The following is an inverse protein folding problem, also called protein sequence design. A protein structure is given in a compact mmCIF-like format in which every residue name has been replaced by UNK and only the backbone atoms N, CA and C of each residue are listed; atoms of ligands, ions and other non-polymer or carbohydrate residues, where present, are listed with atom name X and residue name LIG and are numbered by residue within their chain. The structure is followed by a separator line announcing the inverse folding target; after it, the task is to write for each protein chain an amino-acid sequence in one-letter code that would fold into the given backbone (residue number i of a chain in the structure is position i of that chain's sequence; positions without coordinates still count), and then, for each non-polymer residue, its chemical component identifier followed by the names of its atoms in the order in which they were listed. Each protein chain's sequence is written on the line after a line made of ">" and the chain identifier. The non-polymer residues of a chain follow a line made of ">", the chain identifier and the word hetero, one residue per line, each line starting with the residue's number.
data_IF_316921624119
#
_entry.id   IF_316921624119
#
_cell.length_a   1.000
_cell.length_b   1.000
_cell.length_c   1.000
_cell.angle_alpha   90.00
_cell.angle_beta   90.00
_cell.angle_gamma   90.00
#
_symmetry.space_group_name_H-M   'P 1'
#
loop_
_entity.id
_entity.type
_entity.pdbx_description
1 polymer ?
#
# COMPACT_ATOMS: atom_id res chain seq x y z
N UNK A 1 22.10 6.43 -26.94
CA UNK A 1 21.15 5.16 -27.72
C UNK A 1 21.87 3.99 -26.83
N UNK A 2 20.74 3.04 -26.59
CA UNK A 2 20.89 1.65 -26.25
C UNK A 2 20.22 0.95 -27.77
N UNK A 3 21.24 0.17 -28.05
CA UNK A 3 20.75 -0.39 -29.62
C UNK A 3 20.49 -2.20 -28.85
N UNK A 4 21.22 -2.88 -27.89
CA UNK A 4 21.10 -4.24 -27.67
C UNK A 4 21.93 -4.30 -26.56
N UNK A 5 21.35 -4.99 -25.54
CA UNK A 5 21.64 -5.62 -23.90
C UNK A 5 21.19 -7.07 -23.93
N UNK A 6 22.01 -7.56 -23.32
CA UNK A 6 21.81 -9.17 -23.07
C UNK A 6 23.11 -9.33 -22.37
N UNK A 7 22.48 -9.86 -20.75
CA UNK A 7 23.05 -10.19 -19.66
C UNK A 7 22.50 -11.20 -18.95
N UNK A 8 23.71 -12.02 -18.24
CA UNK A 8 23.09 -12.69 -17.34
C UNK A 8 22.30 -11.91 -16.00
N UNK A 9 22.90 -11.09 -15.19
CA UNK A 9 22.54 -10.23 -14.44
C UNK A 9 23.34 -8.99 -14.36
N UNK A 10 22.48 -7.63 -14.29
CA UNK A 10 22.69 -6.57 -14.16
C UNK A 10 22.09 -5.45 -12.78
N UNK A 11 23.25 -5.27 -12.30
CA UNK A 11 23.76 -3.99 -11.17
C UNK A 11 24.16 -2.91 -11.36
N UNK A 12 23.58 -1.65 -10.67
CA UNK A 12 24.24 -0.65 -10.79
C UNK A 12 23.59 0.51 -11.77
N UNK A 13 23.77 1.85 -12.50
CA UNK A 13 22.88 2.47 -13.03
C UNK A 13 23.30 2.62 -14.67
N UNK A 14 22.22 2.46 -15.58
CA UNK A 14 22.81 2.65 -16.98
C UNK A 14 21.60 3.80 -17.54
N UNK A 15 22.09 4.90 -17.81
CA UNK A 15 21.04 6.14 -18.53
C UNK A 15 21.76 5.80 -20.31
N UNK A 16 20.72 5.94 -20.80
CA UNK A 16 20.72 5.98 -22.45
C UNK A 16 19.56 7.21 -22.76
N UNK A 17 19.44 7.43 -23.93
CA UNK A 17 18.70 8.64 -24.32
C UNK A 17 17.45 7.74 -24.57
N UNK A 18 17.73 6.80 -25.56
CA UNK A 18 16.22 6.03 -25.99
C UNK A 18 16.94 4.50 -26.15
N UNK A 19 16.07 3.52 -26.32
CA UNK A 19 16.46 2.08 -27.00
C UNK A 19 16.09 2.45 -28.23
N UNK A 20 17.11 2.47 -29.27
CA UNK A 20 16.91 2.52 -30.79
C UNK A 20 16.81 1.29 -31.22
N UNK A 21 16.15 0.57 -32.40
CA UNK A 21 16.71 -0.10 -32.91
C UNK A 21 17.32 0.39 -34.08
N UNK A 22 18.38 -0.79 -34.24
CA UNK A 22 19.44 -0.31 -35.50
C UNK A 22 18.88 -0.86 -36.87
N UNK A 23 19.74 -0.54 -37.92
CA UNK A 23 19.00 -1.09 -39.03
C UNK A 23 18.62 -2.64 -39.51
N UNK A 24 17.74 -3.17 -39.25
CA UNK A 24 17.52 -4.31 -39.77
C UNK A 24 17.23 -4.82 -37.99
N UNK A 25 17.52 -4.16 -37.33
CA UNK A 25 17.47 -5.46 -35.73
C UNK A 25 16.30 -4.48 -34.41
N UNK A 26 15.80 -5.10 -33.89
CA UNK A 26 14.73 -4.24 -32.73
C UNK A 26 15.51 -3.92 -31.71
N UNK A 27 14.95 -2.85 -30.98
CA UNK A 27 15.80 -2.40 -29.91
C UNK A 27 15.81 -3.25 -28.69
N UNK A 28 16.39 -3.61 -28.10
CA UNK A 28 16.78 -4.88 -27.06
C UNK A 28 17.19 -4.65 -26.00
N UNK A 29 16.66 -5.09 -24.84
CA UNK A 29 17.04 -5.67 -23.31
C UNK A 29 16.82 -6.46 -22.54
N UNK A 30 17.76 -7.46 -22.79
CA UNK A 30 17.63 -9.19 -22.16
C UNK A 30 18.25 -9.10 -20.89
N UNK A 31 17.77 -9.67 -19.93
CA UNK A 31 18.47 -10.28 -18.49
C UNK A 31 17.97 -11.69 -18.34
N UNK A 32 19.12 -12.69 -17.85
CA UNK A 32 18.62 -14.55 -17.81
C UNK A 32 18.47 -14.34 -16.59
N UNK A 33 19.05 -13.61 -15.18
CA UNK A 33 18.86 -14.15 -14.17
C UNK A 33 18.21 -13.42 -12.87
N UNK A 34 19.07 -12.01 -12.77
CA UNK A 34 18.41 -10.75 -12.11
C UNK A 34 18.87 -9.45 -12.74
N UNK A 35 18.14 -8.46 -12.41
CA UNK A 35 18.16 -7.00 -12.64
C UNK A 35 17.70 -6.56 -11.72
N UNK A 36 19.08 -5.91 -10.47
CA UNK A 36 18.66 -5.54 -9.06
C UNK A 36 19.09 -3.47 -9.35
N UNK A 37 19.67 -3.08 -10.45
CA UNK A 37 19.86 -1.93 -10.79
C UNK A 37 18.57 -1.27 -11.38
N UNK A 38 19.48 0.37 -11.82
CA UNK A 38 18.26 1.34 -12.68
C UNK A 38 18.88 1.07 -14.28
N UNK A 39 17.78 1.19 -14.83
CA UNK A 39 17.90 1.49 -15.99
C UNK A 39 16.90 2.57 -16.77
N UNK A 40 17.49 3.62 -17.53
CA UNK A 40 17.01 5.16 -16.83
C UNK A 40 17.30 5.35 -18.65
N UNK A 41 15.76 5.90 -19.33
CA UNK A 41 15.67 6.08 -20.39
C UNK A 41 15.25 7.84 -20.60
N UNK A 42 15.93 8.93 -21.08
CA UNK A 42 15.63 10.13 -21.46
C UNK A 42 14.21 10.06 -22.18
N UNK A 43 13.82 9.63 -23.15
CA UNK A 43 12.80 9.51 -23.69
C UNK A 43 11.76 8.14 -23.25
N UNK A 44 10.50 8.55 -24.37
CA UNK A 44 9.55 7.32 -23.83
C UNK A 44 9.86 5.81 -24.43
N UNK A 45 8.93 5.04 -24.13
CA UNK A 45 8.90 3.67 -24.95
C UNK A 45 7.77 2.95 -25.41
N UNK A 46 7.74 3.70 -26.40
CA UNK A 46 5.98 3.70 -27.33
C UNK A 46 6.49 2.38 -29.16
N UNK A 47 8.13 2.61 -29.33
CA UNK A 47 8.54 1.80 -30.73
C UNK A 47 8.07 0.24 -30.80
N UNK A 48 7.01 -0.49 -30.86
CA UNK A 48 6.49 -1.70 -31.18
C UNK A 48 7.94 -2.70 -31.14
N UNK A 49 9.19 -1.96 -32.31
CA UNK A 49 10.30 -2.53 -32.43
C UNK A 49 11.01 -2.42 -31.14
N UNK A 50 10.76 -2.26 -29.90
CA UNK A 50 11.63 -2.43 -28.70
C UNK A 50 10.83 -3.19 -28.30
N UNK A 51 11.29 -4.28 -27.41
CA UNK A 51 10.97 -5.08 -26.02
C UNK A 51 12.66 -5.07 -24.70
N UNK A 52 12.05 -5.33 -23.77
CA UNK A 52 12.48 -5.38 -22.80
C UNK A 52 12.21 -6.67 -22.15
N UNK A 53 13.06 -7.53 -21.40
CA UNK A 53 12.80 -8.46 -21.25
C UNK A 53 13.71 -8.83 -19.78
N UNK A 54 12.77 -9.59 -18.73
CA UNK A 54 13.27 -9.54 -17.43
C UNK A 54 13.03 -11.34 -17.37
N UNK A 55 13.83 -11.91 -16.80
CA UNK A 55 13.02 -13.27 -16.13
C UNK A 55 12.15 -13.12 -14.92
N UNK A 56 11.16 -14.26 -14.59
CA UNK A 56 10.03 -13.82 -13.71
C UNK A 56 11.06 -13.98 -12.18
N UNK A 57 10.26 -12.93 -11.56
CA UNK A 57 10.47 -12.30 -9.92
C UNK A 57 11.94 -11.97 -10.12
N UNK A 58 12.73 -11.67 -11.29
CA UNK A 58 14.02 -10.93 -11.83
C UNK A 58 14.04 -9.75 -11.62
N UNK A 59 12.81 -9.08 -11.75
CA UNK A 59 13.00 -7.29 -11.58
C UNK A 59 12.65 -6.73 -10.57
N UNK A 60 14.50 -6.71 -9.96
CA UNK A 60 14.34 -6.20 -8.46
C UNK A 60 14.59 -4.68 -8.14
N UNK A 61 15.37 -4.17 -9.51
CA UNK A 61 15.79 -2.75 -10.00
C UNK A 61 14.69 -1.96 -10.26
N UNK A 62 14.91 -1.40 -10.98
CA UNK A 62 14.03 -0.05 -11.36
C UNK A 62 14.02 0.30 -13.32
N UNK A 63 12.95 0.43 -14.02
CA UNK A 63 13.30 0.89 -14.99
C UNK A 63 12.18 2.08 -15.39
N UNK A 64 13.06 3.23 -15.93
CA UNK A 64 12.58 4.84 -15.66
C UNK A 64 12.83 5.17 -17.71
N UNK A 65 11.31 5.46 -17.67
CA UNK A 65 11.19 6.23 -19.24
C UNK A 65 10.40 7.28 -18.96
N UNK A 66 10.90 8.20 -19.96
CA UNK A 66 10.85 9.54 -20.03
C UNK A 66 11.66 10.23 -18.90
N UNK A 67 12.91 10.17 -18.45
CA UNK A 67 13.75 10.59 -17.54
C UNK A 67 13.79 12.16 -17.77
N UNK A 68 13.45 12.75 -18.96
CA UNK A 68 13.81 13.93 -19.38
C UNK A 68 12.31 15.10 -19.35
N UNK A 69 11.29 14.58 -18.73
CA UNK A 69 10.31 14.97 -18.22
C UNK A 69 9.01 15.63 -19.61
N UNK A 70 9.80 15.35 -20.57
CA UNK A 70 8.59 15.12 -21.86
C UNK A 70 7.29 15.23 -21.98
N UNK A 71 6.68 15.99 -22.28
CA UNK A 71 4.91 16.23 -22.01
C UNK A 71 4.21 15.26 -23.16
N UNK A 72 4.98 14.81 -23.85
CA UNK A 72 4.67 14.00 -25.23
C UNK A 72 4.94 12.39 -25.20
N UNK A 73 5.75 12.34 -24.29
CA UNK A 73 6.58 10.93 -24.21
C UNK A 73 5.53 10.15 -23.55
N UNK A 74 5.55 8.69 -24.41
CA UNK A 74 4.44 7.52 -23.82
C UNK A 74 5.11 6.75 -23.81
N UNK A 75 4.58 5.20 -22.81
CA UNK A 75 5.31 4.26 -22.51
C UNK A 75 3.90 2.90 -23.16
N UNK A 76 3.68 2.82 -24.22
CA UNK A 76 3.34 2.00 -24.90
C UNK A 76 4.06 0.34 -25.24
N UNK A 77 5.27 0.37 -25.52
CA UNK A 77 5.99 -1.25 -26.19
C UNK A 77 6.27 -2.02 -24.87
N UNK A 78 5.92 -3.40 -25.10
CA UNK A 78 5.86 -4.19 -24.07
C UNK A 78 7.24 -4.49 -22.53
N UNK A 79 6.93 -4.43 -21.95
CA UNK A 79 8.09 -4.72 -21.02
C UNK A 79 7.65 -6.26 -20.44
N UNK A 80 8.54 -7.58 -20.73
CA UNK A 80 8.04 -8.64 -20.03
C UNK A 80 8.79 -8.94 -18.95
N UNK A 81 8.26 -9.61 -18.35
CA UNK A 81 8.56 -10.71 -17.34
C UNK A 81 8.58 -11.86 -17.26
N UNK A 82 9.51 -13.09 -17.83
CA UNK A 82 9.68 -14.17 -17.89
C UNK A 82 9.58 -14.70 -19.69
N UNK A 83 10.25 -15.72 -19.53
CA UNK A 83 10.50 -15.84 -21.13
C UNK A 83 9.32 -15.77 -22.20
N UNK A 84 9.94 -15.52 -23.43
CA UNK A 84 9.06 -15.34 -24.56
C UNK A 84 8.08 -16.52 -25.09
N UNK A 85 6.67 -15.62 -25.00
CA UNK A 85 6.06 -17.21 -25.32
C UNK A 85 5.56 -18.07 -23.91
N UNK A 86 6.00 -18.03 -23.12
CA UNK A 86 5.23 -18.84 -22.06
C UNK A 86 4.52 -18.77 -21.35
N UNK A 87 3.47 -19.32 -21.19
CA UNK A 87 2.34 -19.29 -19.89
C UNK A 87 2.11 -18.19 -19.53
N UNK A 88 3.40 -18.13 -18.29
CA UNK A 88 3.22 -17.18 -16.81
C UNK A 88 3.67 -16.32 -17.46
N UNK A 89 4.14 -15.91 -18.53
CA UNK A 89 4.51 -14.28 -19.13
C UNK A 89 3.88 -13.38 -18.61
N UNK A 90 4.21 -12.45 -17.65
CA UNK A 90 3.48 -11.34 -17.38
C UNK A 90 3.99 -9.80 -18.31
N UNK A 91 2.68 -9.52 -18.80
CA UNK A 91 3.54 -8.38 -19.64
C UNK A 91 2.69 -7.09 -18.95
N UNK A 92 3.81 -5.95 -18.56
CA UNK A 92 3.58 -4.61 -17.75
C UNK A 92 3.05 -3.27 -19.10
N UNK A 93 2.11 -3.21 -19.17
CA UNK A 93 1.47 -2.04 -20.06
C UNK A 93 1.51 -1.14 -19.31
N UNK A 94 2.25 0.07 -20.01
CA UNK A 94 2.02 1.63 -19.71
C UNK A 94 1.17 2.74 -19.75
N UNK A 95 0.72 3.57 -18.93
CA UNK A 95 1.80 3.98 -17.96
C UNK A 95 1.27 3.23 -16.72
N UNK A 96 0.48 2.93 -16.33
CA UNK A 96 0.45 2.22 -15.23
C UNK A 96 -0.09 1.03 -15.50
N UNK A 97 0.00 -0.58 -14.67
CA UNK A 97 -0.46 -1.40 -14.42
C UNK A 97 -0.65 -2.27 -13.09
N UNK A 98 -1.26 -2.96 -12.95
CA UNK A 98 -1.84 -3.37 -11.79
C UNK A 98 -1.10 -4.56 -10.91
N UNK A 99 -0.05 -5.17 -11.80
CA UNK A 99 0.62 -6.59 -11.71
C UNK A 99 1.40 -5.97 -9.79
N UNK A 100 1.39 -6.43 -9.10
CA UNK A 100 2.39 -6.24 -7.62
C UNK A 100 3.40 -6.06 -8.01
N UNK A 101 4.06 -5.24 -7.38
CA UNK A 101 5.80 -5.29 -7.59
C UNK A 101 6.18 -6.53 -6.65
N UNK A 102 5.80 -7.52 -5.48
CA UNK A 102 6.17 -8.58 -5.29
C UNK A 102 5.91 -9.70 -6.31
N UNK A 103 5.29 -9.39 -7.02
CA UNK A 103 5.09 -10.84 -8.26
C UNK A 103 6.42 -10.73 -9.15
N UNK A 104 6.78 -9.77 -9.61
CA UNK A 104 7.69 -9.29 -10.69
C UNK A 104 9.19 -9.24 -10.19
N UNK A 105 9.49 -9.33 -9.03
CA UNK A 105 10.86 -9.14 -8.30
C UNK A 105 10.79 -8.20 -7.10
N UNK A 106 9.72 -7.02 -6.76
CA UNK A 106 9.81 -5.80 -5.76
C UNK A 106 10.17 -4.45 -6.23
N UNK A 107 10.82 -4.95 -7.87
CA UNK A 107 11.11 -3.57 -8.56
C UNK A 107 10.07 -3.10 -9.39
N UNK A 108 9.98 -2.33 -10.13
CA UNK A 108 9.04 -1.14 -10.84
C UNK A 108 9.48 -0.77 -12.68
N UNK A 109 8.37 -0.29 -13.10
CA UNK A 109 8.72 0.12 -14.48
C UNK A 109 7.78 1.09 -14.21
N UNK A 110 7.87 2.60 -14.90
CA UNK A 110 7.69 3.74 -14.70
C UNK A 110 7.70 4.50 -15.44
N UNK A 111 7.17 5.59 -16.17
CA UNK A 111 6.70 6.54 -17.07
C UNK A 111 6.89 7.96 -16.69
N UNK A 112 7.98 8.62 -16.34
CA UNK A 112 8.10 10.07 -15.61
C UNK A 112 6.98 11.03 -16.15
N UNK A 113 5.99 11.86 -15.83
CA UNK A 113 5.82 11.46 -14.15
C UNK A 113 5.39 10.51 -13.70
N UNK A 114 6.03 10.37 -12.80
CA UNK A 114 5.73 8.96 -12.17
C UNK A 114 4.16 8.89 -11.25
N UNK A 115 3.36 8.04 -11.73
CA UNK A 115 1.71 8.22 -10.87
C UNK A 115 2.11 6.92 -9.69
N UNK A 116 0.63 7.06 -8.53
CA UNK A 116 0.95 5.85 -7.78
C UNK A 116 0.74 4.52 -8.41
N UNK A 117 1.16 3.58 -7.63
CA UNK A 117 1.02 2.26 -7.76
C UNK A 117 0.45 1.28 -6.15
N UNK A 118 -1.38 1.52 -6.86
CA UNK A 118 -2.10 1.25 -5.87
C UNK A 118 -2.25 0.02 -5.08
N UNK A 119 -2.02 -0.99 -6.22
CA UNK A 119 -2.05 -2.47 -5.70
C UNK A 119 -0.56 -2.72 -4.80
N UNK A 120 0.32 -2.07 -5.30
CA UNK A 120 2.17 -2.50 -3.98
C UNK A 120 1.74 -1.27 -3.35
N UNK A 121 0.89 -0.62 -2.87
CA UNK A 121 0.93 0.37 -1.59
C UNK A 121 0.45 -0.86 -0.29
N UNK A 122 0.79 -0.11 0.72
CA UNK A 122 0.18 -1.09 2.04
C UNK A 122 -0.77 -0.01 2.38
N UNK A 123 -1.68 -0.20 2.84
CA UNK A 123 -2.82 -1.07 2.29
C UNK A 123 -2.90 -0.51 0.90
N UNK A 124 -3.23 -2.13 0.12
CA UNK A 124 -3.62 -1.51 -1.01
C UNK A 124 -4.96 -0.51 -0.99
N UNK A 125 -4.75 0.51 -2.49
CA UNK A 125 -5.34 1.52 -2.62
C UNK A 125 -6.84 1.12 -3.13
N UNK A 126 -8.07 1.52 -2.19
CA UNK A 126 -9.40 1.55 -1.93
C UNK A 126 -10.04 0.51 -1.20
N UNK A 127 -8.72 -0.23 -0.23
CA UNK A 127 -8.86 -0.98 0.78
C UNK A 127 -9.91 -0.52 2.22
N UNK A 128 -10.67 -1.20 2.80
CA UNK A 128 -10.77 -1.26 4.60
C UNK A 128 -10.19 -2.13 5.23
N UNK A 129 -9.45 -1.51 6.09
CA UNK A 129 -8.80 -1.93 7.12
C UNK A 129 -9.12 -1.56 8.41
N UNK A 130 -9.50 -2.67 9.46
CA UNK A 130 -9.60 -3.04 10.50
C UNK A 130 -8.55 -2.48 11.67
N UNK A 131 -8.41 -1.81 12.63
CA UNK A 131 -7.62 -1.44 13.66
C UNK A 131 -8.22 -1.08 14.66
N UNK A 132 -7.43 -1.66 16.16
CA UNK A 132 -8.15 -1.57 17.03
C UNK A 132 -7.65 -0.35 17.66
N UNK A 133 -8.64 0.30 18.52
CA UNK A 133 -8.52 1.82 19.08
C UNK A 133 -7.27 1.66 19.49
N UNK A 134 -7.13 3.24 19.41
CA UNK A 134 -6.16 4.15 20.00
C UNK A 134 -4.57 3.31 19.34
N UNK A 135 -4.40 2.57 18.59
CA UNK A 135 -3.52 1.70 18.03
C UNK A 135 -2.42 3.03 17.15
N UNK A 136 -1.57 3.67 17.74
CA UNK A 136 -1.07 4.30 16.47
C UNK A 136 -0.14 3.94 15.50
N UNK A 137 0.15 2.45 15.26
CA UNK A 137 0.95 1.63 14.84
C UNK A 137 0.60 1.99 13.15
N UNK A 138 -0.52 2.14 12.77
CA UNK A 138 -1.05 2.09 11.10
C UNK A 138 -0.20 3.17 10.57
N UNK A 139 0.38 2.14 9.92
CA UNK A 139 1.43 3.47 8.74
C UNK A 139 0.72 3.18 7.51
N UNK A 140 0.53 3.66 6.55
CA UNK A 140 0.72 3.89 4.87
C UNK A 140 1.52 4.06 4.21
N UNK A 141 1.78 3.08 3.62
CA UNK A 141 3.04 3.13 2.53
C UNK A 141 2.21 3.02 0.69
N UNK A 142 2.96 4.34 0.54
CA UNK A 142 2.78 4.69 -0.59
C UNK A 142 3.62 4.37 -1.89
N UNK A 143 3.36 3.15 -2.75
CA UNK A 143 4.87 2.85 -3.55
C UNK A 143 4.15 3.43 -4.84
N UNK A 144 5.20 4.22 -5.31
CA UNK A 144 4.97 4.57 -6.98
C UNK A 144 5.68 3.87 -7.69
N UNK A 145 5.57 4.16 -9.59
CA UNK A 145 5.71 3.71 -10.87
C UNK A 145 7.85 3.58 -10.25
N UNK A 146 8.52 4.74 -10.15
CA UNK A 146 9.52 4.79 -9.75
C UNK A 146 9.65 5.80 -8.56
N UNK A 147 10.95 6.06 -8.56
CA UNK A 147 12.11 7.03 -7.43
C UNK A 147 11.10 7.91 -7.21
N UNK A 148 10.98 8.67 -5.92
CA UNK A 148 10.64 9.79 -5.36
C UNK A 148 11.18 10.98 -4.44
N UNK A 149 11.14 12.32 -4.56
CA UNK A 149 12.07 13.15 -3.70
C UNK A 149 11.42 13.92 -2.78
N UNK A 150 11.14 14.07 -1.56
CA UNK A 150 10.45 15.18 -0.90
C UNK A 150 11.48 16.25 -0.90
N UNK A 151 10.58 17.63 -1.16
CA UNK A 151 11.66 18.89 -1.52
C UNK A 151 10.83 20.20 -0.53
N UNK A 152 10.17 19.71 -0.01
CA UNK A 152 9.36 20.98 1.17
C UNK A 152 8.70 19.81 1.92
N UNK A 153 7.87 20.86 3.05
CA UNK A 153 7.08 19.90 4.20
C UNK A 153 6.11 19.66 4.00
N UNK A 154 5.23 18.97 2.48
CA UNK A 154 3.84 18.69 2.64
C UNK A 154 4.01 18.24 1.35
N UNK A 155 4.34 16.85 1.01
CA UNK A 155 4.83 16.25 0.33
C UNK A 155 3.00 16.07 -0.73
N UNK A 156 2.08 15.46 0.50
CA UNK A 156 1.16 14.86 0.41
C UNK A 156 -0.15 15.78 0.94
N UNK A 157 -1.48 15.88 0.04
CA UNK A 157 -2.38 16.43 1.62
C UNK A 157 -3.06 15.00 1.49
N UNK A 158 -3.43 15.02 2.40
CA UNK A 158 -4.24 13.78 3.73
C UNK A 158 -5.85 14.79 3.95
N UNK A 159 -6.88 14.16 3.36
CA UNK A 159 -8.41 14.88 3.33
C UNK A 159 -8.50 13.52 4.28
N UNK A 160 -9.78 13.39 5.35
CA UNK A 160 -10.81 12.51 5.76
C UNK A 160 -12.09 13.00 5.90
N UNK A 161 -12.95 11.93 5.89
CA UNK A 161 -14.49 12.26 5.82
C UNK A 161 -15.06 11.06 6.92
N UNK A 162 -15.70 11.47 7.77
CA UNK A 162 -16.40 10.06 8.62
C UNK A 162 -17.27 8.65 8.04
N UNK A 163 -17.06 7.80 8.09
CA UNK A 163 -18.24 6.45 7.50
C UNK A 163 -19.06 7.27 7.35
N UNK A 164 -19.88 6.74 6.34
CA UNK A 164 -21.05 7.32 6.29
C UNK A 164 -21.47 8.03 5.39
N UNK A 165 -20.90 9.22 5.76
CA UNK A 165 -20.97 10.62 5.68
C UNK A 165 -21.13 9.96 3.36
N UNK A 166 -21.70 11.54 2.62
CA UNK A 166 -21.74 11.36 1.60
C UNK A 166 -21.02 12.80 1.50
N UNK A 167 -20.85 13.36 2.54
CA UNK A 167 -20.48 14.88 2.41
C UNK A 167 -18.91 15.21 1.65
N UNK A 168 -18.48 16.07 1.69
CA UNK A 168 -17.20 16.27 1.00
C UNK A 168 -16.04 15.91 2.05
N UNK A 169 -15.03 15.20 1.29
CA UNK A 169 -13.12 15.43 2.59
C UNK A 169 -12.83 16.37 3.10
N UNK A 170 -12.62 16.48 4.22
CA UNK A 170 -11.90 17.81 4.70
C UNK A 170 -10.66 17.28 5.09
N UNK A 171 -9.85 18.51 5.19
CA UNK A 171 -8.27 18.11 5.19
C UNK A 171 -8.01 18.06 6.27
N UNK A 172 -6.87 17.10 6.72
CA UNK A 172 -6.44 16.80 8.19
C UNK A 172 -5.31 17.54 8.41
N UNK A 173 -5.05 18.29 9.49
CA UNK A 173 -3.98 18.90 9.91
C UNK A 173 -2.81 17.96 9.30
N UNK A 174 -1.36 18.79 8.66
CA UNK A 174 0.06 17.68 9.07
C UNK A 174 0.50 17.62 10.26
N UNK A 175 0.12 18.43 10.92
CA UNK A 175 0.56 17.58 12.11
C UNK A 175 0.22 16.37 12.57
N UNK A 176 -0.70 16.04 12.32
CA UNK A 176 -1.00 14.37 12.78
C UNK A 176 -0.09 13.54 12.20
N UNK A 177 0.13 13.67 11.09
CA UNK A 177 1.26 12.76 10.65
C UNK A 177 2.99 13.04 10.50
N UNK A 178 3.29 11.82 10.14
CA UNK A 178 4.46 12.06 9.95
C UNK A 178 4.75 11.24 8.39
N UNK A 179 5.88 12.20 7.55
CA UNK A 179 5.74 11.60 6.10
C UNK A 179 7.11 11.51 5.46
N UNK A 180 7.97 10.49 5.11
CA UNK A 180 9.20 10.23 4.96
C UNK A 180 9.22 9.91 4.11
N UNK A 181 10.13 9.94 2.80
CA UNK A 181 10.71 8.61 2.15
C UNK A 181 10.96 7.54 2.92
N UNK A 182 11.02 6.33 2.42
CA UNK A 182 11.35 4.73 2.53
C UNK A 182 13.20 5.12 2.52
N UNK A 183 14.23 4.32 3.83
CA UNK A 183 15.25 4.39 3.38
C UNK A 183 15.72 3.42 2.74
N UNK A 184 15.01 2.28 2.59
CA UNK A 184 15.23 1.18 1.36
C UNK A 184 14.50 0.76 0.34
N UNK A 185 13.24 2.12 0.34
CA UNK A 185 12.53 2.04 -1.16
C UNK A 185 12.50 3.50 -1.94
N UNK A 186 13.53 3.92 -2.29
CA UNK A 186 13.77 5.23 -2.73
C UNK A 186 12.24 5.48 -3.73
N UNK A 187 11.20 4.44 -3.95
CA UNK A 187 10.09 4.40 -4.64
C UNK A 187 8.67 4.73 -3.73
N UNK A 188 9.15 4.47 -2.26
CA UNK A 188 8.07 4.61 -1.58
C UNK A 188 7.64 5.99 -0.07
N UNK A 189 6.95 5.95 -0.01
CA UNK A 189 6.90 7.28 0.67
C UNK A 189 5.54 6.28 1.95
N UNK A 190 6.89 6.76 3.10
CA UNK A 190 6.08 6.34 4.16
C UNK A 190 4.98 7.52 5.50
N UNK A 191 4.22 6.91 5.33
CA UNK A 191 2.85 7.77 6.49
C UNK A 191 2.56 7.36 7.71
N UNK A 192 3.05 7.74 8.99
CA UNK A 192 2.40 7.42 10.01
C UNK A 192 2.42 8.28 11.28
N UNK A 193 1.40 7.92 11.84
CA UNK A 193 0.89 8.87 13.08
C UNK A 193 2.39 10.29 13.65
N UNK A 194 2.18 10.88 13.94
CA UNK A 194 2.91 12.15 14.17
C UNK A 194 3.07 11.95 15.61
N UNK A 195 4.14 12.35 16.29
CA UNK A 195 4.22 12.38 18.03
C UNK A 195 2.91 12.68 18.96
N UNK A 196 2.40 13.93 18.31
CA UNK A 196 1.32 14.13 18.97
C UNK A 196 0.15 13.94 18.22
N UNK A 197 0.48 13.42 17.00
CA UNK A 197 -0.42 13.29 15.92
C UNK A 197 -1.27 12.01 16.16
N UNK A 198 -2.55 11.68 16.15
CA UNK A 198 -3.48 10.66 16.15
C UNK A 198 -3.14 9.39 14.39
N UNK A 199 -2.89 10.42 13.93
CA UNK A 199 -2.52 9.55 12.05
C UNK A 199 -3.69 9.37 11.85
N UNK A 200 -4.20 7.93 11.18
CA UNK A 200 -4.77 7.47 10.50
C UNK A 200 -5.81 6.95 11.57
N UNK A 201 -6.85 7.73 11.99
CA UNK A 201 -8.07 7.08 12.94
C UNK A 201 -9.36 6.22 12.35
N UNK A 202 -9.33 5.41 13.16
CA UNK A 202 -10.54 4.74 13.06
C UNK A 202 -11.45 5.53 12.89
N UNK A 203 -12.71 5.08 11.83
CA UNK A 203 -14.10 5.70 11.44
C UNK A 203 -14.02 6.28 10.57
N UNK A 204 -12.67 6.72 9.64
CA UNK A 204 -13.05 7.75 8.51
C UNK A 204 -12.35 6.84 7.14
N UNK A 205 -13.24 7.29 5.85
CA UNK A 205 -12.32 7.21 4.56
C UNK A 205 -11.47 8.38 4.51
N UNK A 206 -10.21 7.46 4.22
CA UNK A 206 -9.30 8.81 3.94
C UNK A 206 -8.52 8.68 2.65
N UNK A 207 -8.58 10.03 2.40
CA UNK A 207 -8.07 10.23 0.95
C UNK A 207 -6.75 10.90 1.21
N UNK A 208 -5.59 10.64 0.03
CA UNK A 208 -4.43 11.08 -0.06
C UNK A 208 -4.19 11.60 -1.26
N UNK A 209 -3.41 12.92 -1.72
CA UNK A 209 -2.55 13.35 -3.24
C UNK A 209 -1.83 13.95 -3.20
N UNK A 210 -1.02 13.84 -4.12
CA UNK A 210 0.35 14.78 -3.91
C UNK A 210 0.10 16.04 -4.29
N UNK A 211 1.54 16.65 -3.67
CA UNK A 211 1.69 18.31 -3.89
C UNK A 211 2.61 18.25 -4.69
N UNK A 212 3.09 19.92 -4.87
CA UNK A 212 4.27 20.22 -5.48
C UNK A 212 5.52 19.67 -5.01
N UNK A 213 5.32 19.65 -3.58
CA UNK A 213 6.35 18.88 -2.42
C UNK A 213 6.88 17.88 -3.14
N UNK A 214 6.07 16.81 -3.49
CA UNK A 214 6.78 15.39 -4.05
C UNK A 214 6.75 15.48 -5.56
N UNK A 215 8.19 15.37 -5.59
CA UNK A 215 8.75 15.10 -7.20
C UNK A 215 9.36 14.10 -7.60
N UNK A 216 9.73 14.04 -8.66
CA UNK A 216 10.34 12.42 -9.32
C UNK A 216 11.72 12.63 -8.96
N UNK A 217 12.41 12.04 -8.48
CA UNK A 217 14.22 11.47 -8.51
C UNK A 217 14.71 11.13 -9.87
N UNK A 218 14.66 12.13 -10.35
CA UNK A 218 14.93 12.29 -12.18
C UNK A 218 15.81 13.57 -12.38
N UNK A 219 16.62 13.54 -13.04
CA UNK A 219 17.72 15.09 -13.18
C UNK A 219 16.47 16.19 -13.26
N UNK A 220 15.19 15.95 -14.09
CA UNK A 220 14.44 16.85 -14.62
C UNK A 220 13.74 17.52 -13.20
N UNK A 221 13.15 16.33 -12.06
CA UNK A 221 12.12 16.56 -11.01
C UNK A 221 11.16 16.91 -10.96
N UNK A 222 10.36 17.06 -12.12
CA UNK A 222 9.21 16.93 -12.20
C UNK A 222 7.96 16.47 -10.77
N UNK A 223 7.22 17.60 -11.11
CA UNK A 223 5.98 17.25 -9.92
C UNK A 223 5.63 15.85 -10.56
N UNK A 224 5.63 14.59 -8.99
CA UNK A 224 4.72 12.89 -9.25
C UNK A 224 2.90 13.52 -9.79
N UNK A 225 2.82 13.06 -10.54
CA UNK A 225 1.36 13.32 -11.41
C UNK A 225 0.55 11.78 -11.05
N UNK A 226 -0.28 11.98 -10.37
CA UNK A 226 -1.08 10.64 -9.86
C UNK A 226 -2.55 10.89 -10.86
N UNK A 227 -2.88 9.65 -11.32
CA UNK A 227 -4.07 9.22 -12.68
C UNK A 227 -4.88 9.31 -11.64
N UNK A 228 -5.25 8.90 -9.80
CA UNK A 228 -6.25 8.73 -9.07
C UNK A 228 -5.40 8.95 -7.55
N UNK A 229 -5.92 9.77 -6.59
CA UNK A 229 -6.18 9.85 -4.90
C UNK A 229 -5.92 8.14 -4.74
N UNK A 230 -5.06 8.42 -3.77
CA UNK A 230 -4.98 6.99 -2.59
C UNK A 230 -6.19 7.33 -1.48
N UNK A 231 -6.63 5.95 -1.42
CA UNK A 231 -7.88 6.09 -0.74
C UNK A 231 -8.05 4.84 0.51
N UNK A 232 -8.18 5.02 0.86
CA UNK A 232 -8.40 3.63 2.30
C UNK A 232 -9.07 4.05 3.99
N UNK A 233 -10.21 2.87 3.69
CA UNK A 233 -11.23 3.02 4.62
C UNK A 233 -10.51 2.19 5.99
N UNK A 234 -10.44 2.84 7.10
CA UNK A 234 -10.34 2.80 8.49
C UNK A 234 -11.29 2.20 9.09
N UNK A 235 -11.63 1.09 9.67
CA UNK A 235 -12.85 0.90 10.46
C UNK A 235 -12.06 0.73 12.25
N UNK A 236 -12.78 0.53 12.81
CA UNK A 236 -12.86 0.41 14.05
C UNK A 236 -12.48 -1.17 14.03
N UNK A 237 -10.99 -1.83 14.35
CA UNK A 237 -11.53 -3.36 14.87
C UNK A 237 -12.64 -3.56 16.15
N UNK A 238 -13.35 -4.32 16.05
CA UNK A 238 -14.79 -4.70 17.25
C UNK A 238 -13.58 -5.68 17.90
N UNK A 239 -13.09 -5.47 18.80
CA UNK A 239 -12.77 -7.08 19.53
C UNK A 239 -13.79 -6.92 20.45
N UNK A 240 -14.11 -8.31 19.52
CA UNK A 240 -15.65 -9.00 21.09
C UNK A 240 -15.15 -9.48 21.89
N UNK A 241 -14.97 -8.74 23.11
CA UNK A 241 -15.25 -9.24 24.44
C UNK A 241 -16.17 -10.13 24.84
N UNK A 242 -15.69 -11.50 24.71
CA UNK A 242 -16.71 -12.46 25.13
C UNK A 242 -17.67 -12.14 26.64
N UNK A 243 -16.62 -11.31 27.43
CA UNK A 243 -16.93 -10.75 28.63
C UNK A 243 -17.75 -9.66 28.34
N UNK A 244 -18.18 -9.16 27.16
CA UNK A 244 -18.90 -7.17 27.47
C UNK A 244 -20.23 -8.32 26.89
N UNK A 245 -21.29 -8.24 28.20
CA UNK A 245 -22.51 -9.02 27.92
C UNK A 245 -23.30 -7.52 27.70
N UNK A 246 -23.01 -6.78 28.33
CA UNK A 246 -23.96 -5.24 27.47
C UNK A 246 -23.88 -4.93 26.09
N UNK A 247 -22.67 -5.13 25.36
CA UNK A 247 -22.36 -4.92 23.64
C UNK A 247 -22.10 -4.07 23.87
N UNK A 248 -21.22 -2.87 24.99
CA UNK A 248 -21.06 -1.57 24.61
C UNK A 248 -19.85 -1.42 24.64
N UNK A 249 -19.34 -2.20 24.70
CA UNK A 249 -18.07 -2.13 24.10
C UNK A 249 -16.60 -1.98 25.11
N UNK A 250 -16.84 -1.82 26.38
CA UNK A 250 -15.90 -2.13 27.47
C UNK A 250 -16.77 -3.29 29.03
N UNK A 251 -15.85 -4.37 29.03
CA UNK A 251 -15.84 -4.59 30.02
C UNK A 251 -15.73 -4.44 31.28
N UNK A 252 -17.42 -4.02 31.87
CA UNK A 252 -17.12 -3.07 33.45
C UNK A 252 -17.97 -3.78 34.61
N UNK A 253 -18.80 -2.96 35.55
CA UNK A 253 -19.45 -3.26 36.62
C UNK A 253 -20.93 -3.87 36.29
N UNK A 254 -21.44 -3.07 35.04
CA UNK A 254 -22.35 -3.77 34.15
C UNK A 254 -22.48 -4.72 33.72
N UNK A 255 -21.15 -5.39 32.86
CA UNK A 255 -21.07 -6.61 32.57
C UNK A 255 -21.25 -7.80 33.86
N UNK A 256 -20.09 -7.22 35.03
CA UNK A 256 -20.71 -8.36 36.11
C UNK A 256 -21.58 -8.41 36.71
N UNK A 257 -22.34 -7.08 36.42
CA UNK A 257 -24.13 -7.49 37.18
C UNK A 257 -24.97 -8.10 36.10
N UNK A 258 -24.67 -8.52 34.92
CA UNK A 258 -25.14 -9.34 34.38
C UNK A 258 -25.20 -10.31 34.44
N UNK A 259 -23.68 -11.13 34.92
CA UNK A 259 -22.92 -12.39 34.73
C UNK A 259 -23.58 -12.55 36.11
N UNK A 260 -23.74 -11.85 37.16
CA UNK A 260 -24.39 -12.50 38.58
C UNK A 260 -25.50 -12.44 38.90
N UNK A 261 -26.63 -11.94 37.47
CA UNK A 261 -27.84 -12.12 37.01
C UNK A 261 -28.26 -13.57 36.58
N UNK A 262 -27.22 -13.87 35.94
CA UNK A 262 -27.21 -15.50 35.06
C UNK A 262 -26.93 -16.20 36.39
N UNK A 263 -26.45 -16.23 37.34
CA UNK A 263 -25.91 -17.14 38.34
C UNK A 263 -25.89 -18.46 38.41
N UNK A 264 -25.90 -19.61 38.27
CA UNK A 264 -26.14 -20.95 38.17
C UNK A 264 -26.11 -22.28 37.27
N UNK A 265 -26.60 -22.64 37.06
CA UNK A 265 -26.69 -23.80 35.60
C UNK A 265 -27.70 -22.95 34.65
N UNK A 266 -27.03 -23.20 33.38
CA UNK A 266 -27.39 -22.61 32.08
C UNK A 266 -28.56 -24.29 31.24
N UNK A 267 -28.41 -25.07 31.99
CA UNK A 267 -29.32 -26.32 31.44
C UNK A 267 -30.66 -26.19 31.30
N UNK A 268 -31.58 -25.16 31.97
CA UNK A 268 -33.05 -25.07 32.30
C UNK A 268 -33.08 -23.74 31.24
N UNK A 269 -31.96 -22.83 30.54
CA UNK A 269 -32.15 -21.25 29.95
C UNK A 269 -32.22 -21.59 28.95
N UNK A 270 -32.74 -20.97 27.83
CA UNK A 270 -32.37 -20.36 26.47
C UNK A 270 -31.29 -20.22 25.68
N UNK A 271 -30.40 -20.48 25.29
CA UNK A 271 -29.29 -20.38 24.60
C UNK A 271 -28.65 -18.50 25.01
N UNK A 272 -29.80 -18.05 24.38
CA UNK A 272 -30.10 -16.39 24.39
C UNK A 272 -30.16 -15.54 26.02
N UNK A 273 -29.86 -16.63 27.09
CA UNK A 273 -29.97 -16.25 28.68
C UNK A 273 -28.98 -17.04 29.36
N UNK A 274 -28.02 -17.98 28.14
CA UNK A 274 -26.56 -18.43 28.78
C UNK A 274 -25.24 -17.50 28.57
N UNK A 275 -25.25 -16.59 28.14
CA UNK A 275 -24.42 -15.19 27.42
C UNK A 275 -23.09 -15.24 28.45
N UNK A 276 -23.39 -15.57 30.03
CA UNK A 276 -22.44 -15.47 31.03
C UNK A 276 -21.69 -16.62 31.61
N UNK A 277 -21.80 -17.68 30.59
CA UNK A 277 -20.71 -18.85 31.02
C UNK A 277 -19.69 -18.66 29.43
N UNK A 278 -19.09 -18.22 30.22
CA UNK A 278 -17.69 -18.01 29.14
C UNK A 278 -16.96 -18.70 29.22
N UNK A 279 -16.80 -19.42 29.87
CA UNK A 279 -15.86 -20.94 29.80
C UNK A 279 -16.49 -22.31 29.02
N UNK A 280 -17.78 -22.10 28.85
CA UNK A 280 -18.91 -23.35 28.06
C UNK A 280 -19.13 -24.06 29.00
N UNK A 281 -19.08 -24.50 30.12
CA UNK A 281 -18.88 -25.45 30.26
C UNK A 281 -20.68 -25.66 31.11
N UNK A 282 -21.40 -24.93 30.94
CA UNK A 282 -23.07 -25.01 31.08
C UNK A 282 -23.28 -24.72 32.53
N UNK A 283 -21.96 -23.74 33.39
CA UNK A 283 -22.76 -23.38 34.60
C UNK A 283 -22.17 -22.05 34.91
N UNK A 284 -22.52 -21.02 35.00
CA UNK A 284 -22.53 -19.56 35.67
C UNK A 284 -21.71 -19.61 36.79
N UNK A 285 -20.33 -19.78 36.63
CA UNK A 285 -19.86 -19.74 38.67
C UNK A 285 -18.80 -18.91 38.46
N UNK A 286 -18.05 -18.53 39.78
CA UNK A 286 -16.90 -18.06 40.04
C UNK A 286 -15.70 -18.27 38.60
N UNK A 287 -15.38 -19.29 37.58
CA UNK A 287 -14.94 -19.61 36.48
C UNK A 287 -15.06 -18.81 35.62
N UNK A 288 -16.38 -18.27 35.64
CA UNK A 288 -16.68 -17.31 34.71
C UNK A 288 -16.41 -16.01 34.99
N UNK A 289 -16.67 -15.90 36.36
CA UNK A 289 -16.74 -14.29 36.66
C UNK A 289 -14.45 -14.36 36.68
N UNK A 290 -14.05 -14.99 36.55
CA UNK A 290 -12.86 -14.77 36.54
C UNK A 290 -12.36 -14.41 35.05
N UNK A 291 -13.05 -15.35 34.01
CA UNK A 291 -12.77 -14.75 32.69
C UNK A 291 -12.98 -13.51 32.18
N UNK A 292 -14.34 -13.19 32.91
CA UNK A 292 -15.08 -11.56 32.93
C UNK A 292 -14.02 -10.92 33.45
N UNK A 293 -13.17 -10.98 34.67
CA UNK A 293 -12.48 -9.92 35.23
C UNK A 293 -10.84 -9.87 34.62
N UNK A 294 -10.06 -11.42 33.91
CA UNK A 294 -9.18 -11.21 33.42
C UNK A 294 -9.40 -10.42 31.69
N UNK A 295 -10.50 -10.13 31.71
CA UNK A 295 -10.93 -9.44 30.21
C UNK A 295 -11.33 -8.00 30.54
N UNK A 296 -11.72 -7.48 31.84
CA UNK A 296 -11.70 -6.12 32.58
C UNK A 296 -11.42 -4.83 31.70
N UNK A 297 -11.68 -4.06 31.24
CA UNK A 297 -11.32 -2.62 30.55
C UNK A 297 -12.04 -2.57 29.05
N UNK A 298 -11.55 -1.74 28.54
CA UNK A 298 -12.14 -1.68 26.65
C UNK A 298 -11.69 -2.95 26.43
N UNK A 299 -13.12 -3.00 25.10
CA UNK A 299 -12.66 -4.07 24.08
C UNK A 299 -12.49 -2.95 22.74
#
# INVERSE_FOLDING_TARGET
>A
YLWFLDAGSFHGTLHAPRLAPAEGAPGFVRFLNQFTGKLVFDEGFSDPAQTIQVPLFGLEGQIVFNASAEAAAAWSAPVRIGPNGHPDQIVLNGPGYTVPSETIGGGSVGLVPFTLHGESSWPARGTTIEVADGDPSLEVRLDHYGPVLITGQSPVLIERRPIGDSGDFAEVSPEEFTIEQSPTNPRQLVIGAAPRGEGFSPGYDYRVTPTSDLVNDVPAQPTVQWDHAYTVRVEQEITVCAADLTGDGTVNVFDLLLLLGQWGSCEAAPESECAADLNGDGVVNVFDLLELLAQWGDC
#
